data_IF_618983997145
#
_entry.id   IF_618983997145
#
_cell.length_a   1.000
_cell.length_b   1.000
_cell.length_c   1.000
_cell.angle_alpha   90.00
_cell.angle_beta   90.00
_cell.angle_gamma   90.00
#
_symmetry.space_group_name_H-M   'P 1'
#
loop_
_entity.id
_entity.type
_entity.pdbx_description
1 polymer ?
#
# COMPACT_ATOMS: atom_id res chain seq x y z
N UNK A 1 -8.54 4.58 9.46
CA UNK A 1 -7.38 4.16 8.63
C UNK A 1 -6.35 3.27 9.36
N UNK A 2 -5.51 3.06 8.67
CA UNK A 2 -4.40 2.31 8.68
C UNK A 2 -3.17 1.45 8.19
N UNK A 3 -2.66 0.77 8.71
CA UNK A 3 -1.77 0.21 7.25
C UNK A 3 -0.97 -1.29 8.46
N UNK A 4 -0.70 -1.89 7.54
CA UNK A 4 -0.16 -3.36 7.99
C UNK A 4 1.14 -3.87 6.97
N UNK A 5 2.23 -4.00 7.78
CA UNK A 5 3.14 -4.48 7.13
C UNK A 5 3.78 -6.14 7.50
N UNK A 6 3.98 -7.09 6.89
CA UNK A 6 4.27 -8.20 6.97
C UNK A 6 4.96 -9.01 5.95
N UNK A 7 6.09 -9.27 6.28
CA UNK A 7 6.84 -10.14 5.81
C UNK A 7 6.80 -11.78 5.61
N UNK A 8 7.07 -11.65 4.47
CA UNK A 8 6.87 -13.19 4.30
C UNK A 8 7.76 -14.66 5.02
N UNK A 9 7.27 -15.67 5.47
CA UNK A 9 8.48 -15.91 6.28
C UNK A 9 9.30 -17.23 5.49
N UNK A 10 8.46 -17.69 4.01
CA UNK A 10 9.07 -18.64 3.14
C UNK A 10 10.11 -17.94 2.08
N UNK A 11 9.97 -16.68 1.91
CA UNK A 11 10.92 -15.64 1.02
C UNK A 11 11.09 -14.42 1.72
N UNK A 12 12.23 -14.20 2.90
CA UNK A 12 12.45 -13.06 3.87
C UNK A 12 12.59 -11.40 3.04
N UNK A 13 12.69 -11.70 2.17
CA UNK A 13 12.88 -10.49 0.94
C UNK A 13 11.71 -9.80 0.18
N UNK A 14 10.67 -10.47 0.75
CA UNK A 14 9.29 -10.36 0.23
C UNK A 14 8.60 -9.39 1.34
N UNK A 15 8.05 -8.33 0.94
CA UNK A 15 7.03 -7.97 1.79
C UNK A 15 5.66 -7.69 1.12
N UNK A 16 4.77 -7.45 1.87
CA UNK A 16 3.02 -7.15 1.71
C UNK A 16 2.84 -5.46 2.40
N UNK A 17 3.11 -4.75 1.73
CA UNK A 17 2.26 -3.50 2.55
C UNK A 17 0.90 -3.04 1.92
N UNK A 18 -0.05 -3.23 2.79
CA UNK A 18 -1.59 -3.32 3.05
C UNK A 18 -2.05 -1.95 3.78
N UNK A 19 -2.29 -1.01 3.10
CA UNK A 19 -2.92 0.56 3.41
C UNK A 19 -4.10 0.42 3.22
N UNK A 20 -4.94 0.53 4.48
CA UNK A 20 -6.50 1.07 4.42
C UNK A 20 -7.11 2.11 4.63
N UNK A 21 -7.81 2.48 3.08
CA UNK A 21 -8.70 3.65 2.81
C UNK A 21 -9.86 3.46 3.04
N UNK A 22 -10.71 4.29 3.09
CA UNK A 22 -11.91 4.80 3.38
C UNK A 22 -12.22 4.26 2.28
N UNK A 23 -11.71 4.67 0.51
CA UNK A 23 -11.91 4.86 -0.61
C UNK A 23 -10.75 4.58 -2.00
N UNK A 24 -11.43 4.06 -2.58
CA UNK A 24 -10.60 4.23 -3.80
C UNK A 24 -10.23 5.39 -4.26
N UNK A 25 -11.08 6.15 -4.61
CA UNK A 25 -11.00 7.37 -4.62
C UNK A 25 -9.85 8.31 -3.73
N UNK A 26 -10.49 8.34 -2.50
CA UNK A 26 -9.68 9.03 -1.56
C UNK A 26 -8.00 8.51 -1.44
N UNK A 27 -7.59 7.62 -1.89
CA UNK A 27 -6.43 7.19 -2.51
C UNK A 27 -5.59 7.57 -3.72
N UNK A 28 -6.89 7.41 -4.69
CA UNK A 28 -5.78 7.47 -5.92
C UNK A 28 -6.13 9.03 -6.52
N UNK A 29 -7.03 9.91 -6.26
CA UNK A 29 -7.07 10.98 -6.17
C UNK A 29 -6.77 12.17 -5.23
N UNK A 30 -7.38 12.01 -4.04
CA UNK A 30 -6.74 12.43 -2.77
C UNK A 30 -5.57 12.63 -2.34
N UNK A 31 -4.90 11.42 -2.34
CA UNK A 31 -3.62 11.09 -1.60
C UNK A 31 -2.72 11.19 -2.66
N UNK A 32 -2.72 10.68 -3.60
CA UNK A 32 -1.61 10.67 -5.13
C UNK A 32 -1.87 11.84 -5.30
N UNK A 33 -3.14 13.03 -5.68
CA UNK A 33 -3.14 14.09 -6.07
C UNK A 33 -2.53 15.13 -4.58
N UNK A 34 -2.62 14.62 -4.05
CA UNK A 34 -2.36 15.70 -2.48
C UNK A 34 -1.34 16.12 -2.31
N UNK A 35 -1.01 17.05 -1.48
CA UNK A 35 0.23 17.79 -0.48
C UNK A 35 1.70 16.39 -0.08
N UNK A 36 0.80 15.39 0.44
CA UNK A 36 1.39 14.65 1.15
C UNK A 36 1.95 13.39 0.59
N UNK A 37 1.62 12.93 -1.15
CA UNK A 37 1.96 12.43 -2.13
C UNK A 37 3.63 12.27 -2.29
N UNK A 38 4.22 13.83 -2.63
CA UNK A 38 5.50 13.69 -2.75
C UNK A 38 6.94 13.11 -2.01
N UNK A 39 6.53 13.35 -0.63
CA UNK A 39 7.17 13.06 0.69
C UNK A 39 6.71 12.15 0.90
N UNK A 40 6.13 10.97 0.69
CA UNK A 40 5.77 9.54 0.90
C UNK A 40 6.28 9.33 -0.35
N UNK A 41 6.32 9.44 -1.90
CA UNK A 41 6.60 9.27 -2.81
C UNK A 41 8.31 9.00 -3.08
N UNK A 42 8.86 9.94 -2.73
CA UNK A 42 10.47 10.02 -2.40
C UNK A 42 11.00 8.62 -1.39
N UNK A 43 10.33 8.74 -0.01
CA UNK A 43 10.31 7.37 0.47
C UNK A 43 10.32 6.08 -0.05
N UNK A 44 9.31 5.70 -0.80
CA UNK A 44 8.94 4.25 -1.24
C UNK A 44 9.72 4.09 -3.08
N UNK A 45 10.43 5.28 -3.72
CA UNK A 45 11.02 5.54 -5.27
C UNK A 45 11.96 4.19 -4.66
N UNK A 46 12.80 3.57 -3.95
CA UNK A 46 13.73 2.84 -4.57
C UNK A 46 13.10 1.59 -4.29
N UNK A 47 12.18 1.25 -3.82
CA UNK A 47 11.35 0.23 -3.91
C UNK A 47 10.32 -0.28 -5.24
N UNK A 48 9.98 1.18 -6.11
CA UNK A 48 9.15 1.09 -7.38
C UNK A 48 9.45 0.04 -8.18
N UNK A 49 11.11 -0.01 -8.88
CA UNK A 49 11.92 -1.37 -9.84
C UNK A 49 11.21 -2.92 -9.02
N UNK A 50 11.06 -2.53 -7.80
CA UNK A 50 11.10 -4.24 -7.10
C UNK A 50 9.66 -4.34 -6.86
N UNK A 51 8.33 -3.68 -6.84
CA UNK A 51 7.17 -3.93 -6.77
C UNK A 51 6.69 -5.05 -7.59
N UNK A 52 6.60 -6.18 -7.06
CA UNK A 52 6.00 -7.13 -7.51
C UNK A 52 4.45 -7.20 -7.71
N UNK A 53 3.36 -6.44 -7.05
CA UNK A 53 2.10 -6.19 -7.35
C UNK A 53 1.72 -4.50 -6.87
N UNK A 54 0.77 -3.87 -7.25
CA UNK A 54 0.01 -3.02 -6.78
C UNK A 54 -1.51 -3.12 -7.14
N UNK A 55 -2.40 -3.72 -6.17
CA UNK A 55 -3.60 -3.97 -6.73
C UNK A 55 -4.48 -2.69 -5.54
N UNK A 56 -5.74 -3.07 -5.50
CA UNK A 56 -6.73 -2.80 -4.69
C UNK A 56 -7.78 -3.54 -4.50
N UNK A 57 -8.02 -4.00 -3.17
CA UNK A 57 -8.97 -4.87 -2.36
C UNK A 57 -9.99 -4.42 -1.41
N UNK A 58 -10.83 -5.54 -1.82
CA UNK A 58 -12.40 -5.00 -0.90
C UNK A 58 -12.20 -6.09 0.03
N UNK A 59 -12.62 -5.85 1.30
CA UNK A 59 -12.50 -6.62 2.06
C UNK A 59 -13.79 -7.53 1.98
N UNK A 60 -14.18 -9.11 1.87
CA UNK A 60 -15.06 -9.76 1.71
C UNK A 60 -15.89 -10.40 2.92
N UNK A 61 -15.51 -9.53 4.05
CA UNK A 61 -16.22 -9.59 5.82
C UNK A 61 -15.89 -11.21 5.87
N UNK A 62 -14.88 -12.36 5.54
CA UNK A 62 -14.09 -13.24 6.17
C UNK A 62 -12.95 -12.28 6.87
N UNK A 63 -13.03 -12.50 7.86
CA UNK A 63 -12.00 -11.93 8.84
C UNK A 63 -11.48 -13.22 10.17
N UNK A 64 -10.87 -13.27 10.15
CA UNK A 64 -10.57 -13.91 12.02
C UNK A 64 -10.19 -13.22 12.97
#
# INVERSE_FOLDING_TARGET
MGFDLAQCVEEPTSLILRISWTSAEDHMEGFRGGPHFPPFLAEIRPFIPEIAEMRRYRPTGVAT
#
